data_IF_562870865674
#
_entry.id   IF_562870865674
#
_cell.length_a   1.000
_cell.length_b   1.000
_cell.length_c   1.000
_cell.angle_alpha   90.00
_cell.angle_beta   90.00
_cell.angle_gamma   90.00
#
_symmetry.space_group_name_H-M   'P 1'
#
loop_
_entity.id
_entity.type
_entity.pdbx_description
1 polymer ?
#
# COMPACT_ATOMS: atom_id res chain seq x y z
N UNK A 1 -9.19 -6.33 -25.14
CA UNK A 1 -7.88 -5.39 -24.28
C UNK A 1 -7.23 -5.81 -22.80
N UNK A 2 -8.00 -6.25 -22.04
CA UNK A 2 -7.27 -7.09 -20.85
C UNK A 2 -6.31 -8.17 -20.96
N UNK A 3 -6.02 -9.17 -22.38
CA UNK A 3 -5.00 -10.45 -22.77
C UNK A 3 -3.46 -9.70 -22.97
N UNK A 4 -4.08 -8.86 -24.36
CA UNK A 4 -2.68 -8.11 -25.17
C UNK A 4 -1.89 -7.78 -24.58
N UNK A 5 -2.10 -6.25 -23.11
CA UNK A 5 -0.88 -5.57 -22.48
C UNK A 5 -0.51 -6.86 -21.62
N UNK A 6 -0.71 -7.86 -20.92
CA UNK A 6 -0.03 -8.86 -20.20
C UNK A 6 0.86 -9.27 -21.16
N UNK A 7 0.36 -10.27 -22.03
CA UNK A 7 1.08 -10.83 -22.91
C UNK A 7 2.55 -10.12 -23.79
N UNK A 8 1.79 -8.67 -24.29
CA UNK A 8 3.32 -7.93 -24.84
C UNK A 8 4.29 -7.51 -23.71
N UNK A 9 3.64 -7.23 -22.38
CA UNK A 9 4.98 -7.08 -21.38
C UNK A 9 5.43 -8.15 -21.12
N UNK A 10 4.81 -9.28 -21.17
CA UNK A 10 6.00 -11.00 -20.88
C UNK A 10 6.68 -11.05 -21.88
N UNK A 11 6.63 -10.69 -23.05
CA UNK A 11 7.24 -10.97 -24.43
C UNK A 11 8.32 -9.95 -24.50
N UNK A 12 7.94 -8.77 -24.31
CA UNK A 12 9.01 -7.16 -23.58
C UNK A 12 10.43 -8.03 -22.70
N UNK A 13 9.80 -8.47 -21.38
CA UNK A 13 10.22 -9.30 -20.46
C UNK A 13 11.12 -10.10 -20.50
N UNK A 14 10.63 -11.13 -21.55
CA UNK A 14 11.52 -12.85 -22.03
C UNK A 14 12.38 -11.73 -22.61
N UNK A 15 12.33 -11.23 -23.44
CA UNK A 15 12.84 -10.93 -24.81
C UNK A 15 14.12 -9.61 -23.68
N UNK A 16 14.21 -8.79 -23.29
CA UNK A 16 14.93 -8.24 -22.45
C UNK A 16 15.82 -9.20 -21.84
N UNK A 17 15.12 -10.04 -20.29
CA UNK A 17 16.05 -10.98 -19.62
C UNK A 17 16.79 -12.11 -20.11
N UNK A 18 15.82 -12.29 -21.41
CA UNK A 18 16.80 -13.64 -22.54
C UNK A 18 17.65 -12.79 -22.97
N UNK A 19 18.01 -11.81 -23.93
CA UNK A 19 19.00 -11.27 -24.65
C UNK A 19 20.36 -10.88 -23.15
N UNK A 20 19.87 -10.71 -22.26
CA UNK A 20 21.22 -9.88 -21.16
C UNK A 20 21.63 -11.53 -20.80
N UNK A 21 21.03 -12.70 -20.82
CA UNK A 21 21.08 -13.81 -20.23
C UNK A 21 22.00 -14.53 -21.02
N UNK A 22 22.06 -14.14 -22.43
CA UNK A 22 22.62 -14.58 -23.77
C UNK A 22 23.82 -13.88 -24.40
N UNK A 23 23.91 -13.12 -23.75
CA UNK A 23 25.03 -11.85 -24.60
C UNK A 23 25.54 -11.21 -23.25
N UNK A 24 25.19 -10.78 -22.21
CA UNK A 24 26.19 -10.78 -21.62
C UNK A 24 27.36 -11.53 -20.38
N UNK A 25 28.69 -11.40 -20.82
CA UNK A 25 29.36 -12.30 -19.83
C UNK A 25 29.06 -12.12 -18.65
N UNK A 26 29.56 -13.22 -17.92
CA UNK A 26 29.03 -13.42 -16.76
C UNK A 26 28.16 -12.58 -15.54
N UNK A 27 26.50 -12.82 -16.39
CA UNK A 27 25.91 -11.85 -15.81
C UNK A 27 24.96 -12.12 -14.64
N UNK A 28 25.92 -13.27 -13.81
CA UNK A 28 25.32 -13.81 -12.52
C UNK A 28 26.23 -12.87 -11.63
N UNK A 29 27.51 -12.62 -12.28
CA UNK A 29 28.47 -11.85 -11.12
C UNK A 29 27.91 -10.60 -11.07
N UNK A 30 27.71 -10.13 -9.42
CA UNK A 30 27.22 -9.27 -8.82
C UNK A 30 28.29 -7.73 -8.49
N UNK A 31 29.34 -7.89 -9.46
CA UNK A 31 30.11 -6.84 -9.77
C UNK A 31 30.03 -6.15 -11.16
N UNK A 32 29.28 -7.10 -11.98
CA UNK A 32 29.33 -6.73 -13.08
C UNK A 32 28.01 -5.75 -13.57
N UNK A 33 28.36 -4.56 -14.03
CA UNK A 33 27.32 -3.41 -13.99
C UNK A 33 26.23 -3.80 -15.35
N UNK A 34 26.38 -5.20 -16.02
CA UNK A 34 25.24 -4.95 -16.94
C UNK A 34 24.90 -6.21 -16.64
N UNK A 35 24.86 -7.04 -15.65
CA UNK A 35 24.40 -8.26 -14.99
C UNK A 35 23.39 -8.58 -14.46
N UNK A 36 22.57 -9.40 -14.52
CA UNK A 36 21.03 -9.81 -14.06
C UNK A 36 20.91 -9.19 -12.46
N UNK A 37 22.21 -9.65 -11.97
CA UNK A 37 22.33 -8.92 -10.46
C UNK A 37 21.87 -7.89 -10.30
N UNK A 38 22.46 -7.05 -10.76
CA UNK A 38 22.04 -5.83 -10.19
C UNK A 38 20.41 -5.51 -10.50
N UNK A 39 20.12 -5.70 -11.55
CA UNK A 39 18.53 -5.86 -11.77
C UNK A 39 17.85 -5.97 -10.90
N UNK A 40 17.93 -7.84 -10.30
CA UNK A 40 17.38 -8.31 -9.21
C UNK A 40 17.86 -7.58 -7.94
N UNK A 41 19.04 -6.95 -7.84
CA UNK A 41 18.91 -6.44 -6.58
C UNK A 41 18.26 -5.18 -6.66
N UNK A 42 18.07 -4.20 -7.06
CA UNK A 42 17.39 -3.06 -7.46
C UNK A 42 15.92 -3.27 -7.21
N UNK A 43 15.15 -4.25 -7.61
CA UNK A 43 14.22 -4.83 -7.76
C UNK A 43 13.42 -5.28 -6.48
N UNK A 44 14.14 -6.40 -6.01
CA UNK A 44 14.37 -6.70 -4.53
C UNK A 44 14.12 -5.61 -3.99
N UNK A 45 15.08 -4.82 -3.58
CA UNK A 45 15.07 -3.23 -2.71
C UNK A 45 14.35 -2.56 -2.74
N UNK A 46 13.57 -2.41 -4.01
CA UNK A 46 12.54 -1.59 -4.07
C UNK A 46 10.68 -2.67 -3.64
N UNK A 47 10.80 -4.09 -3.81
CA UNK A 47 9.83 -4.40 -3.66
C UNK A 47 10.30 -4.75 -1.55
N UNK A 48 10.85 -4.94 -1.13
CA UNK A 48 11.07 -5.16 -0.05
C UNK A 48 10.75 -3.31 1.02
N UNK A 49 11.14 -2.41 0.11
CA UNK A 49 10.47 -1.37 0.74
C UNK A 49 9.34 -1.57 0.62
N UNK A 50 8.43 -1.04 -0.38
CA UNK A 50 7.05 -1.17 -0.37
C UNK A 50 6.16 -2.08 -0.32
N UNK A 51 7.15 -3.39 0.50
CA UNK A 51 6.44 -4.12 1.27
C UNK A 51 6.39 -3.58 2.40
N UNK A 52 7.23 -3.23 3.00
CA UNK A 52 7.66 -2.60 4.17
C UNK A 52 7.07 -1.46 4.81
N UNK A 53 6.57 -0.65 3.81
CA UNK A 53 6.07 0.32 3.95
C UNK A 53 4.15 0.39 3.65
N UNK A 54 3.47 -0.50 3.07
CA UNK A 54 2.46 -1.14 3.15
C UNK A 54 1.87 -0.34 4.42
N UNK A 55 2.52 -1.41 5.62
CA UNK A 55 1.46 -0.84 7.08
C UNK A 55 1.24 0.84 7.37
N UNK A 56 2.81 1.68 6.90
CA UNK A 56 2.39 2.99 7.01
C UNK A 56 1.93 3.50 6.22
N UNK A 57 1.59 3.29 5.13
CA UNK A 57 1.22 4.23 3.98
C UNK A 57 0.04 3.93 3.16
N UNK A 58 -0.55 2.45 3.43
CA UNK A 58 -1.41 1.79 2.45
C UNK A 58 -2.42 2.09 3.10
N UNK A 59 -2.25 1.02 4.52
CA UNK A 59 -2.82 0.31 5.73
C UNK A 59 -3.31 1.41 6.99
N UNK A 60 -2.09 1.84 6.90
CA UNK A 60 -2.73 2.72 8.14
C UNK A 60 -2.11 4.21 7.71
N UNK A 61 -3.13 5.48 8.59
CA UNK A 61 -2.25 6.66 8.74
C UNK A 61 -1.15 6.96 9.66
N UNK A 62 0.00 7.87 9.33
CA UNK A 62 0.73 7.92 10.26
C UNK A 62 0.41 9.51 10.58
N UNK A 63 -0.44 9.44 12.11
CA UNK A 63 -0.69 10.51 12.92
C UNK A 63 0.60 11.06 13.70
N UNK A 64 1.21 12.30 13.65
CA UNK A 64 2.19 12.71 14.73
C UNK A 64 1.86 13.10 15.68
N UNK A 65 2.58 12.61 17.14
CA UNK A 65 2.04 12.67 18.56
C UNK A 65 2.56 14.04 18.90
N UNK A 66 3.66 14.48 18.36
CA UNK A 66 4.57 15.57 18.86
C UNK A 66 4.29 16.54 17.45
N UNK A 67 4.87 18.02 17.89
CA UNK A 67 5.05 19.48 16.92
C UNK A 67 6.01 19.04 16.02
N UNK A 68 6.76 17.95 15.95
CA UNK A 68 7.65 17.32 15.13
C UNK A 68 7.63 17.98 13.69
N UNK A 69 7.99 18.24 12.30
CA UNK A 69 7.91 18.43 11.43
C UNK A 69 8.06 17.55 10.33
N UNK A 70 7.64 16.73 9.69
CA UNK A 70 7.71 15.66 8.44
C UNK A 70 9.29 16.10 7.81
N UNK A 71 10.56 14.67 7.67
CA UNK A 71 10.15 13.76 8.26
C UNK A 71 10.38 12.84 9.69
N UNK A 72 10.72 14.35 10.48
CA UNK A 72 11.82 14.10 12.10
C UNK A 72 10.93 13.33 13.09
N UNK A 73 9.07 13.56 12.63
CA UNK A 73 8.62 12.88 13.64
C UNK A 73 8.41 11.51 13.47
N UNK A 74 8.85 11.00 12.42
CA UNK A 74 9.12 9.14 11.81
C UNK A 74 9.91 8.95 11.96
N UNK A 75 11.43 9.59 12.14
CA UNK A 75 12.74 9.40 12.58
C UNK A 75 12.38 8.92 14.00
N UNK A 76 12.08 9.93 14.60
CA UNK A 76 11.81 9.96 16.09
C UNK A 76 11.23 8.97 16.70
N UNK A 77 10.24 8.45 15.52
CA UNK A 77 8.88 7.18 16.16
C UNK A 77 7.76 8.22 17.00
N UNK A 78 8.11 9.19 16.74
CA UNK A 78 6.55 10.41 17.56
C UNK A 78 5.29 10.14 16.80
N UNK A 79 4.79 8.81 16.45
CA UNK A 79 3.50 8.46 15.59
C UNK A 79 2.68 7.85 16.18
N UNK A 80 1.14 7.62 16.03
CA UNK A 80 0.32 6.41 16.03
C UNK A 80 -0.28 6.48 14.41
N UNK A 81 -0.52 5.12 14.61
CA UNK A 81 -0.51 4.41 13.39
C UNK A 81 -2.50 3.91 13.58
N UNK A 82 -2.90 5.06 12.56
CA UNK A 82 -4.50 4.79 12.70
C UNK A 82 -5.16 4.07 11.74
N UNK A 83 -6.31 2.86 11.44
CA UNK A 83 -6.49 2.50 10.06
C UNK A 83 -7.42 3.58 9.65
N UNK A 84 -6.70 3.16 7.92
CA UNK A 84 -7.34 3.94 7.16
C UNK A 84 -8.69 3.56 6.74
N UNK A 85 -9.71 4.49 6.19
CA UNK A 85 -11.54 3.34 6.08
C UNK A 85 -11.20 3.43 4.83
N UNK A 86 -11.74 2.38 4.31
CA UNK A 86 -11.85 2.33 2.67
C UNK A 86 -13.54 1.89 2.64
N UNK A 87 -13.71 3.18 2.31
CA UNK A 87 -15.36 3.17 1.78
C UNK A 87 -15.45 2.37 0.09
N UNK A 88 -16.91 2.14 -0.07
CA UNK A 88 -17.21 1.75 -1.03
C UNK A 88 -18.52 1.95 -1.00
N UNK A 89 -18.69 2.29 -2.55
CA UNK A 89 -19.77 2.67 -3.17
C UNK A 89 -21.03 1.61 -3.71
N UNK A 90 -21.79 1.44 -2.39
CA UNK A 90 -22.83 0.94 -2.72
C UNK A 90 -24.42 1.14 -3.03
N UNK A 91 -24.57 0.96 -4.28
CA UNK A 91 -25.73 1.83 -4.79
C UNK A 91 -26.80 1.64 -4.33
N UNK A 92 -28.17 2.65 -3.87
CA UNK A 92 -29.01 2.89 -3.33
C UNK A 92 -30.48 1.55 -3.96
N UNK A 93 -30.49 0.85 -2.91
CA UNK A 93 -31.27 -0.31 -3.58
C UNK A 93 -30.28 -2.01 -4.14
N UNK A 94 -29.12 -1.51 -4.02
CA UNK A 94 -28.51 -3.02 -4.60
C UNK A 94 -28.57 -3.74 -3.46
N UNK A 95 -29.11 -5.29 -3.38
CA UNK A 95 -28.62 -6.22 -2.48
C UNK A 95 -27.08 -6.50 -2.67
N UNK A 96 -26.10 -6.03 -2.60
CA UNK A 96 -24.93 -5.87 -2.80
C UNK A 96 -23.62 -5.53 -1.26
N UNK A 97 -23.90 -6.58 -0.21
CA UNK A 97 -23.74 -6.74 1.22
C UNK A 97 -22.12 -6.61 1.16
N UNK A 98 -21.44 -5.64 1.76
CA UNK A 98 -19.97 -5.42 1.90
C UNK A 98 -19.20 -6.65 2.38
N UNK A 99 -20.56 -6.78 3.64
CA UNK A 99 -19.87 -8.37 4.46
C UNK A 99 -19.09 -9.78 3.57
N UNK A 100 -20.01 -9.80 2.02
CA UNK A 100 -19.56 -10.66 1.47
C UNK A 100 -18.89 -10.16 0.35
N UNK A 101 -17.77 -9.23 0.53
CA UNK A 101 -16.73 -8.66 -0.27
C UNK A 101 -15.09 -9.68 0.71
N UNK A 102 -14.06 -10.16 -0.17
CA UNK A 102 -12.79 -10.04 0.39
C UNK A 102 -12.42 -8.75 1.67
N UNK A 103 -12.49 -9.43 2.86
CA UNK A 103 -12.20 -7.92 3.74
C UNK A 103 -13.47 -7.38 4.46
N UNK A 104 -14.28 -7.56 4.06
CA UNK A 104 -15.93 -7.24 4.42
C UNK A 104 -15.88 -7.26 6.26
N UNK A 105 -15.30 -8.12 6.83
CA UNK A 105 -15.64 -8.27 7.84
C UNK A 105 -14.60 -7.11 8.92
N UNK A 106 -13.67 -6.61 8.56
CA UNK A 106 -12.87 -5.54 8.76
C UNK A 106 -13.76 -4.14 8.87
N UNK A 107 -13.65 -3.75 10.72
CA UNK A 107 -14.73 -2.68 10.87
C UNK A 107 -14.60 -1.38 9.92
N UNK A 108 -13.18 -0.89 9.35
CA UNK A 108 -12.88 0.02 8.60
C UNK A 108 -12.97 0.14 6.99
N UNK A 109 -13.76 -1.45 6.61
CA UNK A 109 -14.55 -1.16 5.62
C UNK A 109 -16.44 -1.00 4.97
N UNK A 110 -16.49 0.50 5.29
CA UNK A 110 -17.76 1.03 5.29
C UNK A 110 -18.58 0.99 4.23
N UNK A 111 -19.64 1.41 3.94
CA UNK A 111 -20.37 2.01 2.92
C UNK A 111 -19.93 3.19 2.38
N UNK A 112 -19.81 4.21 1.73
CA UNK A 112 -19.53 5.57 1.53
C UNK A 112 -20.72 6.13 1.82
N UNK A 113 -20.76 6.92 3.03
CA UNK A 113 -21.86 7.47 3.89
C UNK A 113 -22.16 6.71 4.95
N UNK A 114 -21.74 5.42 5.58
CA UNK A 114 -21.67 5.18 6.70
C UNK A 114 -20.63 5.60 7.49
N UNK A 115 -20.47 5.41 9.24
CA UNK A 115 -20.24 6.09 9.98
C UNK A 115 -18.93 5.23 10.64
N UNK A 116 -18.19 5.61 10.89
CA UNK A 116 -16.46 4.89 11.63
C UNK A 116 -17.05 4.42 12.75
N UNK A 117 -16.40 3.17 13.10
CA UNK A 117 -16.10 3.31 14.44
C UNK A 117 -15.49 3.94 15.62
N UNK A 118 -16.37 4.50 16.76
CA UNK A 118 -15.27 6.14 17.19
C UNK A 118 -14.12 5.83 17.96
N UNK A 119 -13.62 4.13 17.98
CA UNK A 119 -12.14 3.76 18.10
C UNK A 119 -11.61 2.87 17.07
N UNK A 120 -9.98 3.23 17.75
CA UNK A 120 -9.52 1.75 17.02
C UNK A 120 -8.70 1.07 18.04
N UNK A 121 -7.79 0.20 17.82
CA UNK A 121 -7.10 -0.62 18.50
C UNK A 121 -5.58 -0.18 18.33
N UNK A 122 -4.42 0.45 18.92
CA UNK A 122 -3.53 0.80 18.53
C UNK A 122 -2.85 -0.76 18.31
N UNK A 123 -1.27 0.00 17.73
CA UNK A 123 -0.46 -1.37 17.89
C UNK A 123 0.17 -1.70 19.09
N UNK A 124 0.07 -1.19 20.07
CA UNK A 124 0.44 -1.56 21.65
C UNK A 124 -0.66 -1.99 22.47
N UNK A 125 -2.09 -2.13 21.42
CA UNK A 125 -3.08 -2.79 22.08
C UNK A 125 -4.20 -1.51 23.21
N UNK A 126 -3.91 -0.73 22.98
CA UNK A 126 -4.95 0.25 23.86
C UNK A 126 -5.64 1.30 22.91
N UNK A 127 -7.42 1.26 23.40
CA UNK A 127 -7.88 2.25 22.60
C UNK A 127 -7.87 3.30 22.65
N UNK A 128 -7.85 3.63 21.07
CA UNK A 128 -7.79 5.16 20.80
C UNK A 128 -8.98 5.78 19.71
N UNK A 129 -9.14 7.01 20.07
CA UNK A 129 -9.77 7.84 19.58
C UNK A 129 -9.79 8.38 18.02
N UNK A 130 -10.59 8.23 17.07
CA UNK A 130 -9.69 8.64 15.54
C UNK A 130 -9.74 9.60 15.90
N UNK A 131 -8.09 10.72 15.36
CA UNK A 131 -8.00 11.90 15.29
C UNK A 131 -8.21 12.79 14.87
N UNK A 132 -9.12 12.28 13.69
CA UNK A 132 -10.12 13.31 13.04
C UNK A 132 -11.89 13.21 13.46
N UNK A 133 -12.20 14.35 14.36
CA UNK A 133 -13.62 14.84 14.06
C UNK A 133 -13.70 15.43 12.76
N UNK A 134 -14.59 14.83 12.41
CA UNK A 134 -15.10 15.50 11.22
C UNK A 134 -14.14 16.62 10.32
N UNK A 135 -14.31 16.30 9.28
CA UNK A 135 -13.67 17.00 7.66
C UNK A 135 -15.01 16.96 7.16
N UNK A 136 -16.23 17.07 7.61
CA UNK A 136 -17.49 17.85 7.15
C UNK A 136 -16.85 17.96 5.31
N UNK A 137 -17.09 17.80 4.44
CA UNK A 137 -17.27 18.09 3.40
C UNK A 137 -18.50 18.68 3.22
N UNK A 138 -18.49 20.30 3.51
CA UNK A 138 -19.56 21.67 3.08
C UNK A 138 -19.59 21.48 1.31
N UNK A 139 -20.46 20.55 0.94
CA UNK A 139 -20.66 20.41 -0.45
C UNK A 139 -21.03 21.87 -1.03
N UNK A 140 -20.29 22.84 -1.04
CA UNK A 140 -20.72 24.13 -1.68
C UNK A 140 -21.22 23.88 -3.04
#
# INVERSE_FOLDING_TARGET
MYIGFPAMFAVLMLSYFGDLLTNVHDPWNPTNPHGISITLLFWGVTAFIFVSLNKYVLVNRMVPTSDSPWPLYVLSRDFELEPRPVYRNVPEGAEAPIDMLPGGDDPFVVQAGDELPDSFVDEYGETRSHTMTTVEAELV
#
